data_IF_717705768619
#
_entry.id   IF_717705768619
#
_cell.length_a   1.000
_cell.length_b   1.000
_cell.length_c   1.000
_cell.angle_alpha   90.00
_cell.angle_beta   90.00
_cell.angle_gamma   90.00
#
_symmetry.space_group_name_H-M   'P 1'
#
loop_
_entity.id
_entity.type
_entity.pdbx_description
1 polymer ?
#
# COMPACT_ATOMS: atom_id res chain seq x y z
N UNK A 1 -1.60 -10.09 27.82
CA UNK A 1 -0.98 -10.39 25.94
C UNK A 1 0.56 -10.19 25.69
N UNK A 2 0.84 -10.68 25.07
CA UNK A 2 2.56 -10.85 25.11
C UNK A 2 2.91 -10.12 23.40
N UNK A 3 4.03 -10.23 23.30
CA UNK A 3 4.40 -9.71 21.79
C UNK A 3 3.57 -10.35 20.64
N UNK A 4 3.90 -11.74 20.55
CA UNK A 4 3.67 -12.84 19.62
C UNK A 4 2.28 -12.67 19.45
N UNK A 5 1.22 -12.76 20.53
CA UNK A 5 -0.34 -12.61 20.79
C UNK A 5 -0.56 -11.46 20.14
N UNK A 6 0.08 -10.30 20.79
CA UNK A 6 -0.53 -8.58 19.38
C UNK A 6 0.29 -9.00 18.00
N UNK A 7 0.99 -9.83 17.55
CA UNK A 7 1.44 -9.74 16.25
C UNK A 7 0.22 -10.41 15.46
N UNK A 8 -0.35 -11.44 15.86
CA UNK A 8 -1.01 -12.13 15.34
C UNK A 8 -2.75 -11.35 15.33
N UNK A 9 -2.95 -11.19 16.10
CA UNK A 9 -4.28 -9.82 16.31
C UNK A 9 -4.36 -8.64 15.33
N UNK A 10 -2.99 -8.27 15.25
CA UNK A 10 -2.81 -7.11 13.59
C UNK A 10 -2.67 -7.97 12.35
N UNK A 11 -2.29 -9.22 12.56
CA UNK A 11 -2.44 -9.80 11.07
C UNK A 11 -3.46 -9.70 10.68
N UNK A 12 -4.28 -9.80 11.68
CA UNK A 12 -5.67 -10.78 11.64
C UNK A 12 -6.95 -9.54 11.01
N UNK A 13 -6.45 -8.05 11.53
CA UNK A 13 -7.14 -6.72 11.58
C UNK A 13 -7.30 -6.40 10.11
N UNK A 14 -8.42 -6.36 9.69
CA UNK A 14 -8.66 -5.68 8.28
C UNK A 14 -8.64 -4.23 8.37
N UNK A 15 -8.52 -3.36 9.62
CA UNK A 15 -8.37 -1.83 9.69
C UNK A 15 -6.69 -1.68 9.83
N UNK A 16 -5.81 -2.91 10.26
CA UNK A 16 -4.75 -2.77 10.57
C UNK A 16 -4.09 -2.67 8.28
N UNK A 17 -4.39 -3.94 8.00
CA UNK A 17 -3.91 -4.24 6.52
C UNK A 17 -4.85 -2.56 6.02
N UNK A 18 -5.91 -2.49 6.07
CA UNK A 18 -5.77 -1.32 5.29
C UNK A 18 -5.33 -0.02 5.82
N UNK A 19 -5.04 0.36 6.56
CA UNK A 19 -3.79 1.15 6.76
C UNK A 19 -2.75 1.60 6.38
N UNK A 20 -2.07 -0.12 6.34
CA UNK A 20 -0.45 -0.09 6.25
C UNK A 20 -0.52 0.31 4.24
N UNK A 21 -1.38 -0.49 3.19
CA UNK A 21 -1.56 -0.14 2.41
C UNK A 21 -2.24 1.48 2.19
N UNK A 22 -2.73 1.90 2.45
CA UNK A 22 -3.11 3.42 2.59
C UNK A 22 -1.90 4.12 2.55
N UNK A 23 -1.03 3.78 3.75
CA UNK A 23 -0.01 4.41 4.25
C UNK A 23 1.32 4.38 2.98
N UNK A 24 1.64 3.00 1.79
CA UNK A 24 2.42 2.87 1.18
C UNK A 24 2.05 3.01 -0.27
N UNK A 25 0.63 3.04 -0.72
CA UNK A 25 0.14 4.05 -1.52
C UNK A 25 0.21 5.20 -1.41
N UNK A 26 0.82 6.21 -0.29
CA UNK A 26 1.00 7.75 -0.17
C UNK A 26 1.97 7.72 -0.44
N UNK A 27 2.79 6.99 0.57
CA UNK A 27 4.18 7.26 0.43
C UNK A 27 5.01 6.81 -1.12
N UNK A 28 4.66 5.89 -1.74
CA UNK A 28 5.32 5.46 -3.09
C UNK A 28 4.46 6.84 -4.25
N UNK A 29 3.25 6.81 -4.01
CA UNK A 29 3.00 8.12 -5.02
C UNK A 29 3.60 9.75 -4.78
N UNK A 30 3.91 10.05 -3.46
CA UNK A 30 4.46 11.24 -2.68
C UNK A 30 3.10 12.29 -2.24
N UNK A 31 1.62 11.88 -2.67
CA UNK A 31 0.78 12.50 -2.07
C UNK A 31 -0.28 11.88 -1.83
N UNK A 32 -1.38 12.52 -1.34
CA UNK A 32 -2.65 12.24 -0.48
C UNK A 32 -3.24 11.16 -1.50
N UNK A 33 -4.16 10.17 -1.34
CA UNK A 33 -5.09 9.01 -2.29
C UNK A 33 -6.02 10.17 -2.96
N UNK A 34 -6.58 10.05 -3.75
CA UNK A 34 -7.67 10.59 -4.18
C UNK A 34 -8.46 9.00 -4.60
N UNK A 35 -9.82 9.86 -4.91
CA UNK A 35 -11.04 8.65 -5.30
C UNK A 35 -10.79 7.63 -6.85
N UNK A 36 -9.77 8.63 -7.49
CA UNK A 36 -9.42 7.79 -9.39
C UNK A 36 -8.31 6.81 -8.26
N UNK A 37 -7.61 6.90 -6.90
CA UNK A 37 -6.66 5.63 -7.11
C UNK A 37 -7.54 4.31 -6.42
N UNK A 38 -8.58 4.44 -6.37
CA UNK A 38 -9.14 3.20 -5.59
C UNK A 38 -9.06 1.83 -6.37
N UNK A 39 -9.00 1.89 -7.47
CA UNK A 39 -9.06 0.52 -8.07
C UNK A 39 -6.94 -0.12 -7.51
N UNK A 40 -5.92 0.88 -7.61
CA UNK A 40 -4.29 0.79 -7.28
C UNK A 40 -4.66 0.39 -5.80
N UNK A 41 -5.49 0.66 -4.99
CA UNK A 41 -5.86 0.11 -3.64
C UNK A 41 -6.08 -0.76 -3.49
N UNK A 42 -7.03 -1.19 -4.17
CA UNK A 42 -7.59 -2.85 -3.87
C UNK A 42 -6.62 -3.28 -4.81
N UNK A 43 -6.04 -3.57 -5.73
CA UNK A 43 -4.84 -4.40 -6.43
C UNK A 43 -3.84 -4.29 -5.40
N UNK A 44 -3.59 -3.73 -4.66
CA UNK A 44 -2.77 -3.41 -3.62
C UNK A 44 -3.02 -4.67 -2.00
N UNK A 45 -4.27 -4.58 -1.82
CA UNK A 45 -4.87 -5.19 -0.43
C UNK A 45 -4.75 -6.83 -1.30
N UNK A 46 -5.50 -6.83 -2.28
CA UNK A 46 -5.20 -8.16 -3.14
C UNK A 46 -3.86 -8.87 -2.69
N UNK A 47 -2.90 -7.73 -3.77
CA UNK A 47 -1.59 -8.54 -3.63
C UNK A 47 -1.35 -9.10 -1.83
N UNK A 48 -1.49 -7.95 -0.89
CA UNK A 48 -1.15 -8.11 0.31
C UNK A 48 -2.02 -9.10 1.22
N UNK A 49 -3.16 -9.26 0.91
CA UNK A 49 -3.48 -10.54 1.46
C UNK A 49 -3.11 -12.21 0.84
N UNK A 50 -2.96 -11.95 -0.73
CA UNK A 50 -2.32 -12.91 -1.39
C UNK A 50 -1.28 -13.73 -1.12
N UNK A 51 -0.27 -12.74 -0.73
CA UNK A 51 1.29 -12.85 -0.20
C UNK A 51 0.99 -13.13 1.00
N UNK A 52 0.38 -13.59 2.79
CA UNK A 52 0.30 -13.57 3.65
C UNK A 52 0.79 -12.20 4.33
N UNK A 53 0.54 -11.27 3.93
CA UNK A 53 0.90 -9.80 4.41
C UNK A 53 2.57 -9.42 4.27
N UNK A 54 3.08 -10.00 3.37
CA UNK A 54 4.72 -9.72 2.97
C UNK A 54 4.46 -8.61 2.40
N UNK A 55 5.28 -7.52 3.38
CA UNK A 55 5.48 -6.05 2.55
C UNK A 55 6.25 -5.83 1.13
N UNK A 56 7.33 -7.42 1.29
CA UNK A 56 8.04 -6.80 0.02
C UNK A 56 6.91 -7.04 -1.55
N UNK A 57 5.90 -8.13 -0.99
CA UNK A 57 5.21 -8.57 -2.49
C UNK A 57 4.15 -7.24 -2.70
N UNK A 58 3.87 -6.55 -1.77
CA UNK A 58 3.29 -4.87 -2.11
C UNK A 58 4.00 -3.96 -2.77
N UNK A 59 4.98 -4.20 -2.39
CA UNK A 59 5.73 -3.40 -3.67
C UNK A 59 6.31 -3.30 -4.46
N UNK A 60 6.18 -4.79 -4.52
CA UNK A 60 6.80 -5.85 -5.83
C UNK A 60 4.81 -5.55 -6.78
N UNK A 61 4.11 -4.88 -6.50
CA UNK A 61 2.71 -5.35 -6.71
C UNK A 61 2.86 -3.86 -7.58
N UNK A 62 3.16 -2.88 -6.39
CA UNK A 62 3.24 -1.51 -6.67
C UNK A 62 3.64 -0.93 -7.84
N UNK A 63 4.76 -1.50 -7.80
CA UNK A 63 6.22 -1.29 -9.16
C UNK A 63 5.58 -1.76 -10.41
N UNK A 64 4.77 -2.65 -10.06
CA UNK A 64 4.40 -3.77 -11.82
C UNK A 64 3.13 -2.86 -12.18
N UNK A 65 2.54 -2.47 -11.52
CA UNK A 65 1.20 -1.28 -11.85
C UNK A 65 0.89 -0.08 -12.54
N UNK A 66 -0.40 0.06 -13.15
CA UNK A 66 -0.28 0.96 -14.16
C UNK A 66 -0.70 2.16 -13.77
N UNK A 67 -0.78 2.34 -12.41
CA UNK A 67 0.04 3.52 -11.22
C UNK A 67 1.30 4.13 -11.70
N UNK A 68 1.77 2.95 -11.17
CA UNK A 68 3.33 3.46 -11.06
C UNK A 68 3.43 3.53 -12.70
N UNK A 69 3.70 3.06 -13.29
CA UNK A 69 3.93 3.04 -15.34
C UNK A 69 3.87 4.60 -15.89
N UNK A 70 2.49 4.88 -14.92
CA UNK A 70 1.81 6.47 -15.75
C UNK A 70 2.10 7.70 -15.05
N UNK A 71 3.03 7.31 -13.50
CA UNK A 71 3.25 8.35 -12.69
C UNK A 71 4.28 9.50 -13.75
N UNK A 72 3.45 10.64 -13.27
CA UNK A 72 4.44 11.71 -13.76
C UNK A 72 5.20 12.15 -12.36
N UNK A 73 6.22 12.07 -12.33
CA UNK A 73 7.16 12.61 -11.65
C UNK A 73 7.35 13.84 -11.80
N UNK A 74 6.38 14.74 -11.25
CA UNK A 74 6.68 16.32 -11.39
C UNK A 74 7.98 16.39 -10.65
N UNK A 75 9.13 17.04 -10.71
CA UNK A 75 10.12 17.06 -10.11
C UNK A 75 10.02 18.07 -9.38
N UNK A 76 10.43 17.88 -8.04
CA UNK A 76 10.07 18.87 -6.75
C UNK A 76 11.11 19.69 -6.89
N UNK A 77 11.21 20.78 -7.59
CA UNK A 77 11.81 22.33 -7.64
C UNK A 77 11.15 23.17 -9.11
N UNK A 78 10.59 23.99 -8.30
CA UNK A 78 10.21 25.40 -8.97
C UNK A 78 9.13 26.23 -8.78
N UNK A 79 9.64 27.06 -7.10
CA UNK A 79 9.36 28.36 -6.98
C UNK A 79 9.17 28.17 -4.97
#
# INVERSE_FOLDING_TARGET
>A
MGPEELATRLRESPKVSACVIQNVVRFAMGRSIAPTDAPLVAAQDEAFRKNNLDFRSMLVAFVSSEAFRTFKTTPAGGQ
#
